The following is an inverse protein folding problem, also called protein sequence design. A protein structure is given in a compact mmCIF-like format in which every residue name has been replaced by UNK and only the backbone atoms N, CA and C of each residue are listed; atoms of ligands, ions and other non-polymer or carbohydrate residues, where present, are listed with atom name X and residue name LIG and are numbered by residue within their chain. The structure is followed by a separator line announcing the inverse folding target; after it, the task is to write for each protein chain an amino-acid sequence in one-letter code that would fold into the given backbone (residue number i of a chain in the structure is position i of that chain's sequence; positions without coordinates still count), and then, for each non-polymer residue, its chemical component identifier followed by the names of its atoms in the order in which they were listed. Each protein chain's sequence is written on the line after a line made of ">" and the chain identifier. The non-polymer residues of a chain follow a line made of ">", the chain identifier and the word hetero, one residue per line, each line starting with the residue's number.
data_IF_820463868039
#
_entry.id   IF_820463868039
#
_cell.length_a   1.000
_cell.length_b   1.000
_cell.length_c   1.000
_cell.angle_alpha   90.00
_cell.angle_beta   90.00
_cell.angle_gamma   90.00
#
_symmetry.space_group_name_H-M   'P 1'
#
loop_
_entity.id
_entity.type
_entity.pdbx_description
1 polymer ?
#
# COMPACT_ATOMS: atom_id res chain seq x y z
N UNK A 1 -16.81 -1.21 -21.14
CA UNK A 1 -16.98 -0.13 -19.58
C UNK A 1 -15.72 -1.54 -19.12
N UNK A 2 -14.41 -1.69 -18.24
CA UNK A 2 -13.57 -2.70 -18.66
C UNK A 2 -13.92 -3.08 -17.21
N UNK A 3 -13.98 -4.38 -17.01
CA UNK A 3 -14.40 -5.57 -15.82
C UNK A 3 -12.91 -6.15 -15.94
N UNK A 4 -12.85 -6.51 -13.84
CA UNK A 4 -12.24 -7.39 -13.55
C UNK A 4 -12.56 -8.84 -12.94
N UNK A 5 -12.02 -9.44 -12.68
CA UNK A 5 -12.64 -10.71 -11.70
C UNK A 5 -12.25 -10.50 -10.48
N UNK A 6 -12.95 -10.58 -9.48
CA UNK A 6 -13.19 -10.40 -7.66
C UNK A 6 -13.62 -11.45 -7.43
N UNK A 7 -13.05 -11.42 -5.83
CA UNK A 7 -14.35 -11.51 -4.68
C UNK A 7 -14.85 -11.13 -3.90
N UNK A 8 -15.92 -11.29 -4.19
CA UNK A 8 -17.22 -10.88 -3.70
C UNK A 8 -17.05 -11.16 -1.71
N UNK A 9 -16.72 -9.69 -0.95
CA UNK A 9 -16.78 -9.81 0.16
C UNK A 9 -18.31 -9.79 0.64
N UNK A 10 -18.64 -10.05 2.20
CA UNK A 10 -20.34 -10.02 2.12
C UNK A 10 -20.67 -8.78 2.85
N UNK A 11 -19.32 -8.07 3.12
CA UNK A 11 -19.58 -6.42 3.37
C UNK A 11 -20.08 -5.34 1.96
N UNK A 12 -19.55 -6.11 1.18
CA UNK A 12 -19.90 -5.68 -0.27
C UNK A 12 -18.07 -5.02 -1.05
N UNK A 13 -17.22 -5.04 -0.22
CA UNK A 13 -16.07 -5.06 -0.96
C UNK A 13 -15.68 -6.39 -1.64
N UNK A 14 -14.52 -6.07 -2.40
CA UNK A 14 -14.00 -6.79 -3.48
C UNK A 14 -12.43 -6.58 -3.86
N UNK A 15 -12.33 -8.41 -3.83
CA UNK A 15 -10.96 -8.59 -3.79
C UNK A 15 -10.27 -8.72 -4.85
N UNK A 16 -9.25 -8.58 -5.01
CA UNK A 16 -8.32 -8.81 -6.18
C UNK A 16 -7.76 -10.24 -6.11
N UNK A 17 -7.13 -10.87 -4.87
CA UNK A 17 -6.83 -11.33 -4.13
C UNK A 17 -7.36 -12.21 -2.92
N UNK A 18 -6.90 -13.53 -2.31
CA UNK A 18 -7.45 -14.37 -1.38
C UNK A 18 -6.26 -14.55 -0.42
N UNK A 19 -5.78 -13.91 -0.07
CA UNK A 19 -4.56 -14.40 0.96
C UNK A 19 -5.05 -14.71 2.25
N UNK A 20 -4.30 -16.01 3.10
CA UNK A 20 -4.34 -16.10 4.45
C UNK A 20 -3.34 -15.27 4.69
N UNK A 21 -3.77 -14.71 5.79
CA UNK A 21 -2.70 -13.54 6.66
C UNK A 21 -2.07 -14.70 8.21
N UNK A 22 -1.01 -14.68 8.41
CA UNK A 22 -0.91 -15.44 10.13
C UNK A 22 0.23 -13.95 10.31
N UNK A 23 -0.93 -13.45 11.38
CA UNK A 23 -0.32 -12.08 11.94
C UNK A 23 -0.42 -11.99 13.30
N UNK A 24 0.96 -11.75 13.84
CA UNK A 24 1.69 -11.76 15.03
C UNK A 24 0.97 -10.45 15.77
N UNK A 25 0.95 -10.87 16.94
CA UNK A 25 0.57 -9.38 18.09
C UNK A 25 1.36 -8.71 19.02
N UNK A 26 2.57 -9.56 18.78
CA UNK A 26 3.63 -8.99 19.77
C UNK A 26 5.28 -10.10 18.84
N UNK A 27 6.42 -9.31 18.94
CA UNK A 27 7.50 -9.92 18.97
C UNK A 27 8.33 -10.91 19.09
N UNK A 28 7.46 -11.32 20.38
CA UNK A 28 7.86 -13.00 20.92
C UNK A 28 6.98 -14.09 20.30
N UNK A 29 6.20 -13.77 19.31
CA UNK A 29 4.89 -14.71 18.96
C UNK A 29 5.79 -14.41 16.81
N UNK A 30 6.60 -13.45 16.72
CA UNK A 30 7.11 -12.96 14.77
C UNK A 30 7.37 -14.52 14.42
N UNK A 31 8.27 -15.21 15.11
CA UNK A 31 8.71 -16.70 14.81
C UNK A 31 7.82 -17.76 14.95
N UNK A 32 6.88 -17.76 15.46
CA UNK A 32 6.14 -18.73 15.26
C UNK A 32 5.15 -18.76 14.28
N UNK A 33 5.05 -16.88 13.80
CA UNK A 33 3.95 -16.58 12.43
C UNK A 33 4.65 -16.83 11.53
N UNK A 34 5.93 -16.60 11.06
CA UNK A 34 7.15 -16.88 9.92
C UNK A 34 6.93 -17.98 9.49
N UNK A 35 6.69 -19.19 10.33
CA UNK A 35 7.12 -20.77 10.33
C UNK A 35 5.93 -21.36 10.04
N UNK A 36 4.90 -20.81 10.29
CA UNK A 36 3.53 -20.88 10.09
C UNK A 36 3.63 -20.85 8.07
N UNK A 37 3.56 -19.53 8.26
CA UNK A 37 3.70 -18.51 6.35
C UNK A 37 4.93 -19.85 5.90
N UNK A 38 6.11 -19.84 6.37
CA UNK A 38 7.04 -20.84 5.37
C UNK A 38 6.25 -22.00 5.01
N UNK A 39 5.95 -22.68 5.60
CA UNK A 39 5.13 -24.19 5.83
C UNK A 39 3.54 -24.16 4.75
N UNK A 40 3.31 -23.11 4.38
CA UNK A 40 1.80 -22.91 3.92
C UNK A 40 2.09 -22.14 3.06
N UNK A 41 1.04 -21.83 2.56
CA UNK A 41 0.48 -20.35 1.36
C UNK A 41 0.22 -19.02 2.12
N UNK A 42 0.35 -19.13 3.46
CA UNK A 42 -0.09 -18.16 3.89
C UNK A 42 1.18 -17.13 4.64
N UNK A 43 0.74 -15.63 4.36
CA UNK A 43 1.61 -14.87 4.52
C UNK A 43 1.58 -14.09 6.00
N UNK A 44 2.66 -13.94 6.37
CA UNK A 44 3.16 -13.59 7.74
C UNK A 44 3.01 -11.88 7.81
N UNK A 45 2.67 -11.36 8.44
CA UNK A 45 2.98 -10.23 9.26
C UNK A 45 3.13 -9.84 10.60
N UNK A 46 4.41 -9.33 10.58
CA UNK A 46 4.99 -9.21 11.77
C UNK A 46 5.14 -7.44 12.54
N UNK A 47 5.79 -7.58 14.02
CA UNK A 47 6.07 -6.32 14.29
C UNK A 47 7.26 -6.62 15.14
N UNK A 48 8.05 -5.39 15.75
CA UNK A 48 9.02 -5.43 16.51
C UNK A 48 8.53 -4.81 17.56
N UNK A 49 7.12 -4.65 18.14
CA UNK A 49 6.22 -4.06 19.02
C UNK A 49 4.96 -4.83 20.00
N UNK A 50 4.05 -4.73 20.62
CA UNK A 50 3.74 -5.42 21.05
C UNK A 50 3.83 -5.58 22.96
N UNK A 51 4.63 -4.78 23.30
CA UNK A 51 4.96 -4.62 24.90
C UNK A 51 5.70 -3.04 25.02
N UNK A 52 5.19 -2.69 26.18
CA UNK A 52 5.72 -1.66 26.56
C UNK A 52 5.65 -0.01 25.61
N UNK A 53 4.70 -0.36 24.91
CA UNK A 53 4.48 0.99 24.15
C UNK A 53 3.74 1.90 24.61
N UNK A 54 3.86 3.43 24.24
CA UNK A 54 2.80 4.62 24.68
C UNK A 54 1.66 4.53 23.90
N UNK A 55 0.40 4.17 24.84
CA UNK A 55 -0.97 4.44 24.52
C UNK A 55 -1.11 4.79 22.54
N UNK A 56 -0.45 5.87 22.45
CA UNK A 56 -0.93 6.45 21.19
C UNK A 56 -0.33 5.30 19.87
N UNK A 57 1.05 4.55 20.74
CA UNK A 57 2.11 4.14 19.12
C UNK A 57 1.55 2.35 19.52
N UNK A 58 0.89 1.78 20.76
CA UNK A 58 0.14 1.16 20.79
C UNK A 58 -0.93 0.76 19.87
N UNK A 59 -2.06 1.95 20.19
CA UNK A 59 -3.02 2.14 19.50
C UNK A 59 -2.85 2.54 17.60
N UNK A 60 -1.97 2.79 17.43
CA UNK A 60 -1.19 3.01 15.58
C UNK A 60 -0.80 0.97 15.44
N UNK A 61 -0.31 0.52 15.93
CA UNK A 61 0.69 -0.78 16.28
C UNK A 61 -1.08 -1.40 16.26
N UNK A 62 -1.75 -1.77 16.75
CA UNK A 62 -3.36 -2.51 16.48
C UNK A 62 -4.19 -1.91 15.33
N UNK A 63 -3.84 -0.84 14.64
CA UNK A 63 -5.12 -0.23 14.17
C UNK A 63 -3.92 -0.70 12.56
N UNK A 64 -2.82 -0.98 12.69
CA UNK A 64 -2.08 -1.20 11.69
C UNK A 64 -2.65 -2.77 10.97
N UNK A 65 -1.78 -3.38 12.10
CA UNK A 65 -2.69 -4.88 12.33
C UNK A 65 -4.44 -5.37 11.81
N UNK A 66 -5.49 -4.82 12.49
CA UNK A 66 -6.67 -4.69 12.32
C UNK A 66 -7.28 -4.36 10.93
N UNK A 67 -6.20 -3.34 10.15
CA UNK A 67 -6.73 -2.67 8.94
C UNK A 67 -5.76 -3.74 7.92
N UNK A 68 -5.11 -4.36 8.56
CA UNK A 68 -4.47 -5.35 7.12
C UNK A 68 -5.21 -6.59 7.01
N UNK A 69 -6.33 -6.90 8.24
CA UNK A 69 -7.23 -7.89 8.39
C UNK A 69 -8.63 -7.51 7.85
N UNK A 70 -8.67 -6.22 7.88
CA UNK A 70 -9.79 -5.95 7.06
C UNK A 70 -9.62 -5.38 5.25
N UNK A 71 -8.43 -5.65 5.00
CA UNK A 71 -8.22 -5.38 3.38
C UNK A 71 -8.90 -6.73 2.90
N UNK A 72 -9.63 -6.24 1.37
CA UNK A 72 -10.88 -7.16 0.74
C UNK A 72 -9.65 -8.22 0.55
N UNK A 73 -8.54 -7.75 -0.10
CA UNK A 73 -7.61 -8.74 -0.60
C UNK A 73 -7.92 -10.09 0.35
N UNK A 74 -7.71 -10.05 1.51
CA UNK A 74 -7.65 -11.26 2.46
C UNK A 74 -8.58 -11.91 2.37
N UNK A 75 -8.53 -13.08 2.52
CA UNK A 75 -9.79 -14.08 3.01
C UNK A 75 -10.01 -14.14 4.22
N UNK A 76 -8.21 -14.63 5.34
CA UNK A 76 -8.93 -15.57 6.54
C UNK A 76 -7.38 -15.00 7.09
N UNK A 77 -7.36 -15.48 8.52
CA UNK A 77 -6.68 -14.93 9.30
C UNK A 77 -6.45 -15.79 10.19
N UNK A 78 -5.05 -15.73 10.89
CA UNK A 78 -4.88 -16.81 12.03
C UNK A 78 -4.04 -15.95 13.01
N UNK A 79 -4.37 -15.27 14.12
CA UNK A 79 -3.93 -14.38 14.72
C UNK A 79 -2.79 -15.25 16.20
N UNK A 80 -1.59 -14.91 15.71
CA UNK A 80 -0.52 -16.02 16.74
C UNK A 80 -0.34 -14.60 17.88
N UNK A 81 -0.50 -14.85 19.34
CA UNK A 81 0.07 -14.30 20.41
C UNK A 81 0.57 -15.11 21.10
N UNK A 82 1.46 -14.29 22.27
CA UNK A 82 2.04 -15.09 23.23
C UNK A 82 0.81 -14.99 24.55
N UNK A 83 0.43 -14.59 24.49
CA UNK A 83 -0.91 -14.38 25.97
C UNK A 83 -0.95 -13.21 26.82
N UNK A 84 0.23 -12.66 27.08
CA UNK A 84 0.50 -11.46 27.70
C UNK A 84 0.86 -10.17 27.12
N UNK A 85 0.76 -10.02 26.03
CA UNK A 85 1.10 -8.29 25.23
C UNK A 85 0.08 -7.83 25.49
N UNK A 86 0.48 -6.19 25.30
CA UNK A 86 0.10 -4.75 25.10
C UNK A 86 -1.17 -5.21 24.19
N UNK A 87 -0.96 -5.76 22.76
CA UNK A 87 -1.86 -6.05 21.91
C UNK A 87 -3.16 -7.06 22.19
N UNK A 88 -4.00 -7.01 23.18
CA UNK A 88 -4.46 -8.19 23.42
C UNK A 88 -4.79 -8.96 22.01
N UNK A 89 -4.61 -10.47 21.91
CA UNK A 89 -4.82 -11.22 21.02
C UNK A 89 -6.22 -11.57 20.86
N UNK A 90 -7.10 -11.26 22.18
CA UNK A 90 -8.36 -11.11 22.36
C UNK A 90 -9.07 -11.02 21.93
N UNK A 91 -9.01 -9.74 21.95
CA UNK A 91 -9.44 -8.38 21.31
C UNK A 91 -9.31 -8.16 19.64
N UNK A 92 -8.27 -8.72 19.20
CA UNK A 92 -8.13 -8.94 17.82
C UNK A 92 -8.51 -10.11 17.19
N UNK A 93 -8.76 -10.88 18.08
CA UNK A 93 -9.75 -11.93 17.54
C UNK A 93 -11.11 -11.82 17.53
N UNK A 94 -11.74 -11.47 18.47
CA UNK A 94 -12.75 -10.90 18.75
C UNK A 94 -13.34 -9.35 17.48
N UNK A 95 -12.45 -8.66 17.30
CA UNK A 95 -12.61 -7.66 16.19
C UNK A 95 -12.22 -8.49 14.64
N UNK A 96 -11.49 -9.77 14.41
CA UNK A 96 -11.47 -10.12 13.04
C UNK A 96 -12.89 -11.51 12.89
N UNK A 97 -13.03 -11.92 14.06
CA UNK A 97 -14.56 -12.20 14.15
C UNK A 97 -15.94 -11.28 13.60
N UNK A 98 -15.65 -10.45 13.74
CA UNK A 98 -16.93 -9.56 13.12
C UNK A 98 -17.25 -9.35 11.56
N UNK A 99 -15.93 -9.53 11.16
CA UNK A 99 -15.09 -9.10 9.72
C UNK A 99 -15.87 -10.52 8.88
N UNK A 100 -16.39 -10.25 7.53
CA UNK A 100 -16.73 -11.22 6.81
C UNK A 100 -15.61 -12.03 6.12
N UNK A 101 -15.10 -12.67 7.14
CA UNK A 101 -13.87 -13.68 6.81
C UNK A 101 -13.92 -14.75 8.04
N UNK A 102 -13.17 -15.94 8.03
CA UNK A 102 -12.93 -16.78 8.85
C UNK A 102 -11.32 -16.62 9.53
N UNK A 103 -11.59 -16.75 10.59
CA UNK A 103 -10.60 -16.04 11.86
C UNK A 103 -9.86 -17.76 12.70
N UNK A 104 -8.88 -17.52 12.88
CA UNK A 104 -8.67 -18.82 13.97
C UNK A 104 -7.52 -17.65 15.09
N UNK A 105 -7.47 -18.46 16.14
CA UNK A 105 -6.26 -18.01 16.89
C UNK A 105 -5.41 -18.74 17.39
N UNK A 106 -4.01 -18.29 17.50
CA UNK A 106 -2.89 -19.85 18.58
C UNK A 106 -2.10 -18.67 19.05
N UNK A 107 -2.79 -19.31 20.75
CA UNK A 107 -1.97 -18.60 21.90
C UNK A 107 -0.91 -19.12 22.30
N UNK A 108 0.75 -18.96 22.23
CA UNK A 108 1.73 -19.98 22.30
C UNK A 108 1.75 -20.49 23.59
N UNK A 109 1.20 -19.53 25.09
CA UNK A 109 1.40 -20.47 26.07
C UNK A 109 0.37 -21.68 26.53
N UNK A 110 -0.57 -21.24 26.06
CA UNK A 110 -2.25 -22.10 26.00
C UNK A 110 -1.89 -23.28 25.05
N UNK A 111 -0.92 -23.62 24.05
CA UNK A 111 -1.06 -24.58 22.95
C UNK A 111 0.25 -25.30 23.36
N UNK A 112 1.27 -25.08 25.19
CA UNK A 112 2.17 -25.62 25.51
C UNK A 112 3.71 -25.56 24.77
N UNK A 113 3.71 -24.44 24.05
CA UNK A 113 5.02 -23.82 23.19
C UNK A 113 4.93 -23.64 21.57
N UNK A 114 6.19 -23.16 21.18
CA UNK A 114 6.15 -23.10 19.76
C UNK A 114 6.06 -24.17 18.89
N UNK A 115 6.51 -25.23 19.18
CA UNK A 115 6.53 -26.33 18.56
C UNK A 115 4.75 -27.06 18.03
N UNK A 116 3.94 -26.81 18.65
CA UNK A 116 2.32 -26.95 19.09
C UNK A 116 1.69 -25.66 18.83
N UNK A 117 1.85 -24.41 18.52
CA UNK A 117 1.74 -23.78 18.06
C UNK A 117 1.31 -23.15 16.34
N UNK A 118 2.97 -23.79 16.06
CA UNK A 118 3.28 -23.97 15.11
C UNK A 118 2.37 -25.00 14.16
N UNK A 119 2.66 -26.04 14.57
CA UNK A 119 1.56 -27.32 14.22
C UNK A 119 0.11 -26.85 14.23
N UNK A 120 -0.53 -26.08 14.96
CA UNK A 120 -1.85 -25.51 15.47
C UNK A 120 -2.12 -24.78 14.08
N UNK A 121 -1.33 -24.11 13.93
CA UNK A 121 -1.59 -22.79 13.00
C UNK A 121 -1.36 -23.51 11.36
N UNK A 122 -0.76 -24.19 10.95
CA UNK A 122 -0.40 -24.90 9.91
C UNK A 122 -1.88 -25.41 9.59
N UNK A 123 -2.61 -26.41 10.78
CA UNK A 123 -3.69 -27.01 10.65
C UNK A 123 -4.83 -25.61 10.11
N UNK A 124 -4.77 -24.95 10.73
CA UNK A 124 -6.07 -23.81 10.56
C UNK A 124 -5.75 -23.07 8.84
N UNK A 125 -4.33 -23.24 8.76
CA UNK A 125 -4.46 -22.53 7.62
C UNK A 125 -4.24 -23.48 5.94
N UNK A 126 -4.39 -24.84 6.34
CA UNK A 126 -4.80 -26.28 5.64
C UNK A 126 -6.27 -26.33 5.60
N UNK A 127 -7.04 -25.56 6.57
CA UNK A 127 -9.01 -25.40 6.99
C UNK A 127 -8.98 -24.19 5.44
N UNK A 128 -8.35 -23.25 5.81
CA UNK A 128 -8.50 -22.01 5.18
C UNK A 128 -7.99 -22.20 3.76
N UNK A 129 -6.94 -22.90 3.24
CA UNK A 129 -6.53 -23.46 1.74
C UNK A 129 -7.71 -24.47 0.74
N UNK A 130 -8.41 -25.16 1.71
CA UNK A 130 -9.35 -25.88 1.69
C UNK A 130 -10.40 -24.87 1.23
N UNK A 131 -11.08 -23.88 1.48
CA UNK A 131 -12.05 -23.47 1.71
C UNK A 131 -12.05 -22.29 0.57
N UNK A 132 -11.06 -21.65 0.37
CA UNK A 132 -10.10 -21.12 -0.55
C UNK A 132 -10.43 -21.54 -1.71
N UNK A 133 -10.05 -22.73 -2.06
CA UNK A 133 -10.38 -23.39 -3.72
C UNK A 133 -11.74 -23.72 -3.99
N UNK A 134 -12.28 -23.42 -2.78
CA UNK A 134 -14.01 -23.38 -3.66
C UNK A 134 -14.50 -22.10 -3.68
N UNK A 135 -13.47 -20.91 -3.62
CA UNK A 135 -14.18 -19.81 -4.03
C UNK A 135 -13.70 -18.98 -5.43
N UNK A 136 -14.80 -18.83 -5.72
CA UNK A 136 -15.30 -18.69 -7.38
C UNK A 136 -15.29 -16.57 -7.47
N UNK A 137 -15.18 -16.14 -8.86
CA UNK A 137 -14.29 -14.98 -9.10
C UNK A 137 -15.92 -14.46 -9.98
N UNK A 138 -16.11 -13.35 -9.52
CA UNK A 138 -17.20 -12.90 -10.42
C UNK A 138 -16.71 -11.50 -10.93
N UNK A 139 -17.57 -11.27 -12.21
CA UNK A 139 -17.00 -9.62 -12.58
C UNK A 139 -17.50 -8.62 -12.01
N UNK A 140 -16.60 -8.12 -11.79
CA UNK A 140 -16.79 -6.52 -11.68
C UNK A 140 -16.39 -5.32 -12.40
N UNK A 141 -17.42 -3.78 -12.24
CA UNK A 141 -16.48 -3.19 -13.36
C UNK A 141 -15.44 -2.30 -12.63
N UNK A 142 -14.52 -1.25 -12.79
CA UNK A 142 -13.53 -0.79 -11.89
C UNK A 142 -13.90 0.56 -11.15
N UNK A 143 -15.39 0.50 -10.57
CA UNK A 143 -16.16 0.78 -9.70
C UNK A 143 -16.05 0.34 -8.01
N UNK A 144 -15.20 -0.66 -8.28
CA UNK A 144 -15.23 -2.03 -7.58
C UNK A 144 -13.37 -1.70 -6.89
N UNK A 145 -12.73 -1.36 -7.75
CA UNK A 145 -11.15 -1.09 -8.28
C UNK A 145 -10.89 0.42 -7.18
N UNK A 146 -9.64 0.08 -6.32
CA UNK A 146 -9.31 0.97 -5.47
C UNK A 146 -7.58 0.65 -5.76
N UNK A 147 -6.40 1.64 -6.44
CA UNK A 147 -5.15 1.80 -6.68
C UNK A 147 -4.49 2.62 -5.58
N UNK A 148 -3.29 2.17 -5.05
CA UNK A 148 -2.46 3.45 -4.58
C UNK A 148 -1.73 3.62 -6.10
N UNK A 149 -1.08 4.76 -5.84
CA UNK A 149 0.16 5.17 -6.37
C UNK A 149 1.32 5.61 -5.81
N UNK A 150 2.32 5.45 -6.20
CA UNK A 150 3.28 5.49 -5.45
C UNK A 150 4.70 5.63 -6.16
N UNK A 151 5.64 6.52 -5.84
CA UNK A 151 7.19 6.36 -6.39
C UNK A 151 7.66 6.52 -4.72
N UNK A 152 8.79 5.41 -5.54
CA UNK A 152 10.46 4.99 -4.23
C UNK A 152 11.71 5.89 -4.80
N UNK A 153 12.49 4.81 -4.94
CA UNK A 153 13.93 5.64 -5.16
C UNK A 153 14.02 5.92 -6.71
N UNK A 154 13.43 6.74 -6.93
CA UNK A 154 13.37 8.05 -8.15
C UNK A 154 14.63 8.46 -8.84
N UNK A 155 14.47 8.66 -10.13
CA UNK A 155 15.85 8.89 -11.14
C UNK A 155 14.89 10.19 -11.80
N UNK A 156 15.87 10.88 -12.96
CA UNK A 156 15.09 12.29 -13.50
C UNK A 156 14.34 11.38 -14.77
N UNK A 157 13.91 10.48 -14.81
CA UNK A 157 13.14 9.36 -16.08
C UNK A 157 11.76 9.23 -15.20
N UNK A 158 11.49 8.87 -13.72
CA UNK A 158 10.50 8.99 -12.84
C UNK A 158 9.89 9.46 -13.10
N UNK A 159 10.15 11.43 -13.45
CA UNK A 159 8.92 12.64 -12.89
C UNK A 159 8.77 12.15 -14.80
N UNK A 160 9.44 12.45 -15.78
CA UNK A 160 9.30 12.71 -17.07
C UNK A 160 8.48 11.60 -17.87
N UNK A 161 8.70 9.95 -17.62
CA UNK A 161 8.51 8.88 -17.72
C UNK A 161 7.22 8.25 -16.84
N UNK A 162 7.58 7.88 -15.83
CA UNK A 162 7.22 7.07 -14.93
C UNK A 162 5.91 7.55 -14.27
N UNK A 163 6.03 8.19 -13.51
CA UNK A 163 4.61 9.48 -12.84
C UNK A 163 3.90 9.64 -13.59
N UNK A 164 4.23 9.88 -14.97
CA UNK A 164 3.37 10.64 -16.60
C UNK A 164 2.27 9.69 -16.67
N UNK A 165 3.09 8.20 -17.12
CA UNK A 165 2.36 7.43 -17.68
C UNK A 165 1.39 6.77 -16.15
N UNK A 166 1.57 6.53 -14.98
CA UNK A 166 0.78 6.59 -14.00
C UNK A 166 -0.37 7.53 -13.85
N UNK A 167 0.12 8.55 -14.25
CA UNK A 167 -1.07 9.93 -14.36
C UNK A 167 -2.27 10.05 -15.13
N UNK A 168 -1.90 9.17 -16.28
CA UNK A 168 -2.46 8.67 -17.59
C UNK A 168 -3.45 7.86 -17.48
N UNK A 169 -3.05 6.28 -16.18
CA UNK A 169 -3.51 5.51 -16.03
C UNK A 169 -4.54 5.53 -14.79
N UNK A 170 -4.39 6.53 -13.97
CA UNK A 170 -4.90 7.55 -13.04
C UNK A 170 -6.17 8.01 -13.43
N UNK A 171 -6.04 9.03 -14.74
CA UNK A 171 -7.47 9.37 -15.31
C UNK A 171 -8.16 8.53 -15.88
N UNK A 172 -7.45 7.20 -16.34
CA UNK A 172 -8.89 6.44 -16.58
C UNK A 172 -9.09 5.42 -15.83
N UNK A 173 -8.50 5.14 -15.04
CA UNK A 173 -9.23 4.05 -13.74
C UNK A 173 -10.47 5.42 -13.10
N UNK A 174 -10.16 6.91 -12.95
CA UNK A 174 -11.17 7.77 -12.14
C UNK A 174 -12.41 7.43 -12.87
N UNK A 175 -12.26 7.73 -14.90
CA UNK A 175 -13.09 8.08 -15.59
C UNK A 175 -13.84 7.03 -15.95
N UNK A 176 -13.67 5.63 -15.39
CA UNK A 176 -14.51 4.59 -15.34
C UNK A 176 -14.66 4.31 -14.13
N UNK A 177 -14.65 5.25 -12.91
CA UNK A 177 -15.29 5.12 -11.64
C UNK A 177 -14.63 4.41 -10.61
N UNK A 178 -13.05 4.28 -10.67
CA UNK A 178 -12.90 3.81 -9.73
C UNK A 178 -12.09 4.97 -8.69
N UNK A 179 -11.02 4.10 -7.77
CA UNK A 179 -10.84 4.89 -6.96
C UNK A 179 -8.99 4.41 -6.96
N UNK A 180 -8.46 6.03 -6.56
CA UNK A 180 -6.85 5.75 -6.74
C UNK A 180 -6.63 6.90 -5.45
N UNK A 181 -5.71 6.16 -4.80
CA UNK A 181 -5.47 6.93 -3.79
C UNK A 181 -3.87 7.19 -4.01
N UNK A 182 -3.67 8.73 -4.21
CA UNK A 182 -2.22 9.17 -3.50
C UNK A 182 -1.71 9.82 -2.43
N UNK A 183 -0.89 9.20 -2.31
CA UNK A 183 0.24 10.02 -0.76
C UNK A 183 1.21 10.99 -0.93
N UNK A 184 2.21 10.46 -0.46
CA UNK A 184 3.78 10.98 -0.63
C UNK A 184 3.40 12.64 -0.33
N UNK A 185 2.86 13.03 1.09
CA UNK A 185 2.72 14.34 1.40
C UNK A 185 3.87 14.76 1.50
N UNK A 186 5.06 14.50 2.08
CA UNK A 186 6.58 14.92 1.86
C UNK A 186 7.19 14.91 0.67
N UNK A 187 6.28 14.99 -0.58
CA UNK A 187 6.73 14.88 -2.15
C UNK A 187 5.59 16.48 -2.30
N UNK A 188 4.79 17.13 -1.71
CA UNK A 188 4.17 18.00 -2.37
C UNK A 188 4.85 19.39 -2.20
N UNK A 189 5.44 19.90 -1.23
CA UNK A 189 6.42 21.14 -0.94
C UNK A 189 6.99 21.80 -2.57
N UNK A 190 6.77 22.43 -2.59
CA UNK A 190 6.54 23.28 -4.16
C UNK A 190 5.52 22.85 -5.22
N UNK A 191 4.52 22.18 -5.30
CA UNK A 191 3.84 21.85 -6.15
C UNK A 191 2.45 21.83 -5.20
N UNK A 192 2.33 21.93 -4.11
CA UNK A 192 0.43 21.89 -3.25
C UNK A 192 -0.01 22.58 -4.37
N UNK A 193 -0.46 24.26 -4.53
CA UNK A 193 -0.80 25.05 -5.34
C UNK A 193 -1.69 24.24 -6.75
N UNK A 194 -0.57 23.58 -7.14
CA UNK A 194 -1.21 22.95 -8.43
C UNK A 194 -2.04 21.83 -8.36
N UNK A 195 -1.74 21.15 -6.86
CA UNK A 195 -2.49 20.42 -6.36
C UNK A 195 -3.97 20.62 -6.28
N UNK A 196 -4.29 21.67 -5.50
CA UNK A 196 -5.48 22.59 -4.66
C UNK A 196 -6.19 23.03 -5.48
N UNK A 197 -5.25 24.10 -7.35
CA UNK A 197 -6.33 24.34 -8.03
C UNK A 197 -7.05 23.13 -8.89
N UNK A 198 -6.76 21.65 -8.47
CA UNK A 198 -7.57 20.64 -9.06
C UNK A 198 -8.40 20.12 -7.70
N UNK A 199 -8.34 20.87 -7.00
CA UNK A 199 -9.27 20.20 -5.81
C UNK A 199 -11.10 20.63 -6.27
N UNK A 200 -12.23 19.75 -5.98
CA UNK A 200 -13.62 19.76 -6.45
C UNK A 200 -13.71 20.68 -5.46
N UNK A 201 -13.06 21.37 -4.59
CA UNK A 201 -13.94 22.65 -4.64
C UNK A 201 -13.18 23.38 -3.85
N UNK A 202 -13.23 24.66 -3.29
CA UNK A 202 -12.21 25.81 -2.14
C UNK A 202 -11.81 25.02 -1.51
N UNK A 203 -12.37 24.81 -0.42
CA UNK A 203 -12.58 24.22 0.82
C UNK A 203 -11.41 23.09 0.66
N UNK A 204 -11.69 22.06 -0.02
CA UNK A 204 -10.48 21.13 -0.37
C UNK A 204 -9.42 21.12 -1.16
N UNK A 205 -9.06 22.23 -1.45
CA UNK A 205 -8.33 23.26 -2.01
C UNK A 205 -7.58 23.96 -0.89
N UNK A 206 -8.11 24.60 0.17
CA UNK A 206 -7.50 25.05 1.35
C UNK A 206 -6.98 24.15 2.38
N UNK A 207 -7.91 22.66 2.19
CA UNK A 207 -7.27 21.94 3.26
C UNK A 207 -6.02 21.23 2.46
N UNK A 208 -5.82 21.00 1.58
CA UNK A 208 -4.22 20.10 0.65
C UNK A 208 -3.27 21.42 1.39
N UNK A 209 -3.64 22.76 0.86
CA UNK A 209 -2.45 24.18 1.21
C UNK A 209 -2.34 23.70 2.71
N UNK A 210 -3.32 23.79 3.97
CA UNK A 210 -3.14 23.55 5.37
C UNK A 210 -2.10 22.43 5.65
N UNK A 211 -2.61 20.86 5.27
CA UNK A 211 -1.90 19.38 5.41
C UNK A 211 -0.23 19.64 4.97
N UNK A 212 0.10 20.68 3.80
CA UNK A 212 1.43 20.81 3.39
C UNK A 212 1.93 21.86 4.23
N UNK A 213 1.54 23.07 5.11
CA UNK A 213 1.73 23.96 5.96
C UNK A 213 2.44 23.46 6.89
N UNK A 214 1.03 22.61 7.65
CA UNK A 214 0.94 21.58 8.93
C UNK A 214 2.74 21.05 8.92
N UNK A 215 2.84 20.06 7.72
CA UNK A 215 3.76 18.87 7.31
C UNK A 215 5.36 19.93 7.24
N UNK A 216 5.48 21.08 7.09
CA UNK A 216 6.40 21.86 7.28
C UNK A 216 6.67 22.04 8.32
N UNK A 217 5.86 23.18 9.37
CA UNK A 217 5.62 23.48 10.52
C UNK A 217 6.58 22.22 11.78
N UNK A 218 5.70 20.70 11.43
CA UNK A 218 5.88 19.50 12.20
C UNK A 218 7.24 18.98 11.67
N UNK A 219 8.06 19.52 10.67
CA UNK A 219 9.02 19.08 9.98
C UNK A 219 10.38 19.59 11.21
N UNK A 220 10.09 21.28 11.04
CA UNK A 220 10.92 22.19 11.75
C UNK A 220 11.01 22.16 13.11
N UNK A 221 9.22 22.00 14.08
CA UNK A 221 9.58 21.33 15.17
C UNK A 221 10.00 20.35 16.01
N UNK A 222 10.21 19.27 15.03
CA UNK A 222 10.75 17.85 15.61
C UNK A 222 12.22 17.77 15.36
N UNK A 223 12.35 18.16 14.09
CA UNK A 223 14.09 17.76 13.63
C UNK A 223 15.34 18.85 13.41
N UNK A 224 13.91 20.26 14.21
CA UNK A 224 14.92 21.58 13.72
C UNK A 224 15.55 21.77 12.61
N UNK A 225 14.82 21.42 11.21
CA UNK A 225 15.39 21.48 9.79
C UNK A 225 13.74 21.49 8.89
N UNK A 226 13.89 22.13 7.76
CA UNK A 226 12.86 21.97 6.64
C UNK A 226 13.06 20.79 6.30
N UNK A 227 11.88 20.64 5.78
CA UNK A 227 11.50 19.00 4.61
C UNK A 227 12.15 19.68 3.33
N UNK A 228 12.54 20.66 2.46
CA UNK A 228 13.45 20.41 1.63
C UNK A 228 15.01 20.70 1.59
N UNK A 229 15.34 20.55 2.82
CA UNK A 229 16.68 20.16 2.92
C UNK A 229 17.19 18.51 3.22
N UNK A 230 15.85 18.05 3.37
CA UNK A 230 16.20 16.43 3.71
C UNK A 230 15.97 15.49 2.36
N UNK A 231 14.13 16.35 1.55
CA UNK A 231 14.30 15.58 0.52
C UNK A 231 14.51 16.56 -0.60
N UNK A 232 15.70 16.25 -1.89
CA UNK A 232 15.51 14.39 -2.12
C UNK A 232 16.50 13.97 -1.36
N UNK A 233 16.30 13.02 -1.22
CA UNK A 233 17.42 11.86 -0.42
C UNK A 233 18.46 11.72 -1.05
N UNK A 234 19.72 11.13 -0.90
CA UNK A 234 20.95 11.21 -1.81
C UNK A 234 21.08 9.99 -2.95
N UNK A 235 20.55 8.99 -2.52
CA UNK A 235 20.07 8.38 -3.82
C UNK A 235 19.13 8.94 -4.91
N UNK A 236 18.29 10.13 -4.83
CA UNK A 236 17.59 10.90 -5.74
C UNK A 236 18.29 11.75 -6.49
N UNK A 237 19.40 12.35 -5.21
CA UNK A 237 20.49 13.21 -5.62
C UNK A 237 21.50 12.84 -7.11
N UNK A 238 21.75 11.48 -6.91
CA UNK A 238 22.71 10.96 -7.44
C UNK A 238 22.00 10.36 -8.40
N UNK A 239 20.46 9.97 -8.91
CA UNK A 239 19.50 9.64 -9.83
C UNK A 239 19.69 10.93 -10.55
N UNK A 240 20.13 12.46 -10.50
CA UNK A 240 19.27 13.32 -11.54
C UNK A 240 18.87 14.36 -10.81
N UNK A 241 17.42 14.01 -9.80
CA UNK A 241 16.80 15.18 -8.90
C UNK A 241 17.72 16.17 -8.30
N UNK A 242 17.28 17.48 -8.28
CA UNK A 242 18.39 18.32 -7.79
C UNK A 242 17.45 18.89 -7.03
N UNK A 243 16.44 19.43 -6.68
CA UNK A 243 15.69 20.34 -5.30
C UNK A 243 14.45 18.57 -5.55
N UNK A 244 14.28 20.07 -4.15
CA UNK A 244 12.53 19.41 -3.69
C UNK A 244 11.16 19.79 -4.97
N UNK A 245 11.47 20.96 -4.77
CA UNK A 245 10.27 21.48 -6.26
C UNK A 245 10.43 20.85 -7.33
N UNK A 246 11.55 20.04 -7.81
CA UNK A 246 11.70 19.73 -9.29
C UNK A 246 11.09 18.44 -8.86
N UNK A 247 11.74 17.30 -8.05
CA UNK A 247 10.79 15.79 -7.58
C UNK A 247 9.49 16.22 -7.31
N UNK A 248 8.96 17.06 -6.45
CA UNK A 248 7.26 17.44 -6.06
C UNK A 248 6.75 17.89 -7.90
N UNK A 249 7.36 18.13 -8.42
CA UNK A 249 6.41 18.71 -9.81
C UNK A 249 6.55 17.26 -10.68
N UNK A 250 7.22 16.28 -10.73
CA UNK A 250 7.19 15.13 -10.99
C UNK A 250 6.28 13.65 -9.71
N UNK A 251 6.03 14.12 -8.81
CA UNK A 251 5.58 13.38 -8.01
C UNK A 251 4.11 13.72 -7.71
N UNK A 252 3.31 14.94 -8.27
CA UNK A 252 2.09 14.99 -8.37
C UNK A 252 1.76 14.74 -9.51
N UNK A 253 2.49 14.25 -10.74
CA UNK A 253 1.94 13.62 -11.89
C UNK A 253 1.33 12.65 -11.97
N UNK A 254 1.34 11.71 -11.01
CA UNK A 254 1.11 10.52 -10.51
C UNK A 254 -0.32 10.59 -10.49
N UNK A 255 -1.14 11.66 -10.13
CA UNK A 255 -2.30 12.09 -9.47
C UNK A 255 -3.17 12.44 -11.55
N UNK A 256 -2.65 12.56 -12.34
CA UNK A 256 -3.12 12.67 -13.61
C UNK A 256 -3.92 14.08 -13.84
N UNK A 257 -4.81 14.24 -14.55
CA UNK A 257 -5.33 15.41 -14.52
C UNK A 257 -6.92 15.11 -14.09
N UNK A 258 -7.61 14.14 -13.38
CA UNK A 258 -8.70 13.79 -12.36
C UNK A 258 -8.50 15.15 -11.04
N UNK A 259 -10.26 15.20 -11.22
CA UNK A 259 -9.87 16.08 -9.86
C UNK A 259 -9.52 15.78 -8.28
N UNK A 260 -9.44 16.30 -7.67
CA UNK A 260 -9.15 16.09 -6.17
C UNK A 260 -10.35 15.97 -5.74
N UNK A 261 -10.95 14.50 -4.88
CA UNK A 261 -12.42 14.69 -4.40
C UNK A 261 -11.77 15.04 -3.01
N UNK A 262 -10.77 14.90 -2.14
CA UNK A 262 -10.56 15.14 -0.49
C UNK A 262 -9.32 14.92 0.22
N UNK A 263 -9.37 14.41 1.09
CA UNK A 263 -8.11 14.11 1.81
C UNK A 263 -8.62 13.57 3.11
N UNK A 264 -7.61 11.94 3.11
CA UNK A 264 -8.22 11.00 4.20
C UNK A 264 -7.12 10.45 5.51
N UNK A 265 -7.55 10.28 6.57
CA UNK A 265 -6.23 9.55 6.93
C UNK A 265 -6.33 7.83 6.83
N UNK A 266 -5.10 8.03 7.58
CA UNK A 266 -4.57 6.36 7.26
C UNK A 266 -5.36 6.04 8.35
N UNK A 267 -6.22 4.54 7.69
CA UNK A 267 -6.81 3.67 8.27
C UNK A 267 -8.19 4.29 7.98
N UNK A 268 -8.75 5.40 7.44
CA UNK A 268 -9.91 5.60 7.01
C UNK A 268 -10.42 4.98 5.91
N UNK A 269 -11.80 4.48 5.23
CA UNK A 269 -12.38 4.36 4.24
C UNK A 269 -12.40 5.49 3.06
N UNK A 270 -12.45 4.96 1.95
CA UNK A 270 -12.52 6.20 0.85
C UNK A 270 -14.28 6.07 0.43
N UNK A 271 -14.52 7.53 0.77
CA UNK A 271 -16.32 8.00 1.06
C UNK A 271 -16.88 6.76 0.02
N UNK A 272 -16.09 7.62 -1.07
CA UNK A 272 -17.38 7.46 -3.04
C UNK A 272 -15.69 7.32 -3.30
N UNK A 273 -15.68 6.88 -4.87
CA UNK A 273 -14.82 6.66 -6.06
C UNK A 273 -14.44 7.69 -6.30
N UNK A 274 -13.28 8.11 -7.00
CA UNK A 274 -12.40 9.21 -7.06
C UNK A 274 -10.83 9.12 -6.71
N UNK A 275 -10.27 10.23 -7.10
CA UNK A 275 -8.97 10.45 -6.52
C UNK A 275 -8.86 11.33 -5.44
N UNK A 276 -8.00 10.44 -4.18
CA UNK A 276 -8.02 10.72 -3.13
C UNK A 276 -6.43 10.91 -2.47
N UNK A 277 -6.54 12.09 -1.71
CA UNK A 277 -5.07 12.17 -0.71
C UNK A 277 -5.05 11.40 0.23
N UNK A 278 -4.39 10.36 0.54
CA UNK A 278 -3.99 9.88 1.92
C UNK A 278 -2.87 10.23 2.92
N UNK A 279 -3.42 11.13 3.50
CA UNK A 279 -2.63 11.73 4.40
C UNK A 279 -1.85 11.15 5.12
N UNK A 280 -0.36 10.66 4.65
CA UNK A 280 0.69 9.58 6.09
C UNK A 280 1.30 10.65 5.64
N UNK A 281 2.05 11.06 6.63
CA UNK A 281 2.90 12.32 6.84
C UNK A 281 4.56 11.74 7.68
N UNK A 282 3.86 9.95 8.10
CA UNK A 282 4.83 9.37 8.92
C UNK A 282 6.33 9.36 7.99
N UNK A 283 7.45 9.51 8.83
CA UNK A 283 8.87 9.77 7.93
C UNK A 283 9.53 8.18 8.21
N UNK A 284 9.76 7.81 7.19
CA UNK A 284 10.52 6.50 7.07
C UNK A 284 10.62 5.77 4.87
N UNK A 285 10.36 4.49 5.36
CA UNK A 285 10.50 3.73 4.22
C UNK A 285 9.64 3.46 3.48
N UNK A 286 9.56 3.79 1.77
CA UNK A 286 8.66 3.94 0.81
C UNK A 286 7.47 2.33 1.62
N UNK A 287 7.88 1.30 2.25
CA UNK A 287 6.54 0.42 3.41
C UNK A 287 5.32 1.26 3.70
N UNK A 288 5.82 2.13 4.42
CA UNK A 288 5.13 3.26 5.22
C UNK A 288 3.58 3.51 4.25
N UNK A 289 4.09 3.85 2.73
CA UNK A 289 3.16 4.65 2.46
C UNK A 289 2.36 3.41 1.70
N UNK A 290 2.85 2.22 1.09
CA UNK A 290 1.91 1.19 0.55
C UNK A 290 1.47 0.39 1.58
N UNK A 291 1.69 0.26 3.11
CA UNK A 291 1.40 -0.52 3.85
C UNK A 291 -0.08 1.08 4.53
N UNK A 292 0.11 2.10 4.41
CA UNK A 292 -1.02 2.88 4.16
C UNK A 292 -2.12 3.37 3.77
N UNK A 293 -1.84 3.07 2.20
CA UNK A 293 -3.14 2.43 0.79
C UNK A 293 -3.41 1.31 1.04
N UNK A 294 -3.07 0.07 1.66
CA UNK A 294 -3.32 -1.25 1.82
C UNK A 294 -4.31 -1.09 3.53
N UNK A 295 -3.60 0.03 4.28
CA UNK A 295 -4.68 0.00 5.70
C UNK A 295 -6.73 1.06 5.20
N UNK A 296 -6.75 1.95 3.74
CA UNK A 296 -7.53 2.25 3.33
C UNK A 296 -8.03 1.46 2.31
N UNK A 297 -8.15 0.01 2.03
CA UNK A 297 -8.97 -0.98 1.33
C UNK A 297 -8.10 -0.83 -0.04
N UNK A 298 -6.66 -0.09 -0.64
CA UNK A 298 -6.41 -0.25 -1.94
C UNK A 298 -6.21 -1.75 -1.83
N UNK A 299 -6.63 -2.21 -3.39
CA UNK A 299 -6.38 -3.88 -3.31
C UNK A 299 -5.18 -3.71 -4.46
N UNK A 300 -4.46 -2.61 -5.19
CA UNK A 300 -3.39 -2.98 -5.84
C UNK A 300 -2.57 -1.93 -5.24
N UNK A 301 -1.16 -1.35 -5.97
CA UNK A 301 -0.47 -0.48 -5.87
C UNK A 301 0.33 -0.38 -7.13
N UNK A 302 0.29 0.70 -7.75
CA UNK A 302 1.44 1.45 -9.52
C UNK A 302 2.40 1.80 -8.54
N UNK A 303 3.46 1.24 -7.97
CA UNK A 303 5.03 1.95 -7.74
C UNK A 303 5.99 2.49 -9.26
N UNK A 304 6.09 3.56 -9.08
CA UNK A 304 7.24 3.99 -10.02
C UNK A 304 8.50 3.92 -9.74
N UNK A 305 9.55 3.21 -10.01
CA UNK A 305 10.94 3.50 -9.64
C UNK A 305 12.10 3.40 -10.66
N UNK A 306 12.66 4.28 -10.58
CA UNK A 306 14.27 4.42 -11.39
C UNK A 306 15.37 3.48 -10.72
N UNK A 307 15.74 3.25 -9.89
CA UNK A 307 16.62 2.38 -9.24
C UNK A 307 16.09 1.12 -9.03
N UNK A 308 15.10 0.57 -9.13
CA UNK A 308 14.40 -0.96 -8.79
C UNK A 308 14.97 -1.01 -7.35
N UNK A 309 13.50 -0.07 -6.73
CA UNK A 309 13.15 -0.54 -5.35
C UNK A 309 12.59 -2.50 -5.11
N UNK A 310 13.20 -3.58 -4.50
CA UNK A 310 12.53 -4.58 -4.32
C UNK A 310 10.89 -5.13 -3.69
N UNK A 311 10.92 -3.65 -2.56
CA UNK A 311 9.63 -3.57 -2.16
C UNK A 311 8.15 -4.38 -2.55
N UNK A 312 7.71 -4.83 -1.66
CA UNK A 312 6.63 -5.27 -2.21
C UNK A 312 5.27 -5.05 -0.90
N UNK A 313 4.16 -5.66 -0.68
CA UNK A 313 3.19 -5.66 0.12
C UNK A 313 2.93 -7.05 0.89
N UNK A 314 2.31 -6.94 1.81
CA UNK A 314 1.98 -8.60 2.68
C UNK A 314 0.41 -8.55 1.99
N UNK A 315 -0.53 -7.42 1.85
CA UNK A 315 -1.63 -8.14 1.57
C UNK A 315 -2.07 -7.27 -0.07
N UNK A 316 -1.40 -6.47 -0.63
CA UNK A 316 -2.01 -6.24 -2.46
C UNK A 316 -0.46 -6.24 -3.07
N UNK A 317 -1.07 -6.79 -3.99
CA UNK A 317 0.55 -6.74 -5.11
C UNK A 317 0.63 -5.14 -5.54
N UNK A 318 1.80 -5.19 -5.78
CA UNK A 318 2.38 -4.11 -6.37
C UNK A 318 3.01 -4.17 -7.89
N UNK A 319 2.36 -3.26 -8.72
CA UNK A 319 3.32 -3.05 -9.95
C UNK A 319 4.35 -2.35 -10.21
N UNK A 320 5.57 -3.20 -10.52
CA UNK A 320 6.80 -2.08 -10.10
C UNK A 320 6.76 -1.61 -11.80
N UNK A 321 6.71 -0.48 -11.98
CA UNK A 321 7.03 0.54 -13.10
C UNK A 321 8.38 1.31 -13.09
N UNK A 322 8.97 1.58 -14.40
CA UNK A 322 10.61 2.22 -14.11
C UNK A 322 10.61 3.34 -15.40
N UNK A 323 10.82 4.22 -15.42
CA UNK A 323 11.02 5.24 -17.04
C UNK A 323 12.23 4.69 -17.86
N UNK A 324 13.25 3.94 -16.84
CA UNK A 324 13.96 4.09 -17.33
C UNK A 324 14.25 2.69 -18.24
N UNK A 325 14.60 2.16 -19.64
CA UNK A 325 14.79 1.28 -20.79
C UNK A 325 15.61 0.13 -20.01
N UNK A 326 16.68 0.69 -19.60
CA UNK A 326 18.10 0.36 -19.34
C UNK A 326 17.89 -0.35 -17.87
N UNK A 327 17.30 0.06 -16.60
CA UNK A 327 16.81 -0.47 -15.79
C UNK A 327 15.58 -1.43 -15.65
N UNK A 328 15.34 -1.47 -17.02
CA UNK A 328 13.76 -2.60 -17.08
C UNK A 328 14.34 -3.65 -17.61
N UNK A 329 15.20 -3.57 -18.47
CA UNK A 329 16.35 -4.81 -19.15
C UNK A 329 17.11 -5.24 -18.16
N UNK A 330 17.61 -4.48 -17.07
CA UNK A 330 18.64 -5.11 -16.22
C UNK A 330 18.50 -5.72 -15.35
N UNK A 331 16.95 -5.35 -14.65
CA UNK A 331 16.24 -5.78 -13.25
C UNK A 331 14.64 -6.32 -13.60
N UNK A 332 14.76 -7.13 -14.82
CA UNK A 332 13.64 -7.61 -14.79
C UNK A 332 13.15 -8.89 -13.68
N UNK A 333 13.92 -9.52 -12.94
CA UNK A 333 13.36 -9.68 -11.75
C UNK A 333 12.21 -9.03 -11.03
N UNK A 334 12.61 -7.64 -11.26
CA UNK A 334 11.67 -6.37 -10.08
C UNK A 334 10.52 -5.83 -10.95
N UNK A 335 11.51 -5.82 -11.74
CA UNK A 335 9.98 -4.62 -12.92
C UNK A 335 8.61 -5.32 -13.78
N UNK A 336 8.11 -4.62 -13.83
CA UNK A 336 6.69 -5.12 -14.42
C UNK A 336 6.37 -4.54 -15.63
N UNK A 337 6.56 -3.62 -15.74
CA UNK A 337 5.96 -2.52 -16.73
C UNK A 337 7.07 -1.42 -17.00
N UNK A 338 7.51 -1.30 -18.65
CA UNK A 338 8.38 -0.29 -19.25
C UNK A 338 7.80 0.83 -19.52
N UNK A 339 7.78 2.43 -18.43
CA UNK A 339 7.19 3.17 -18.43
C UNK A 339 8.70 4.00 -19.55
N UNK A 340 9.34 3.41 -19.77
CA UNK A 340 10.79 4.21 -20.52
C UNK A 340 10.07 4.41 -21.87
N UNK A 341 9.47 3.24 -22.36
CA UNK A 341 8.81 3.57 -23.97
C UNK A 341 8.46 5.27 -24.32
N UNK A 342 8.08 5.97 -22.97
CA UNK A 342 8.04 7.68 -23.31
C UNK A 342 9.13 8.12 -23.55
N UNK A 343 9.87 7.55 -23.19
CA UNK A 343 11.69 8.28 -23.55
C UNK A 343 12.19 8.04 -24.70
N UNK A 344 11.74 6.86 -25.37
CA UNK A 344 12.56 6.19 -26.70
C UNK A 344 11.09 7.07 -28.01
N UNK A 345 10.27 7.90 -27.54
CA UNK A 345 9.17 8.82 -28.32
C UNK A 345 7.89 8.33 -27.91
N UNK A 346 7.52 7.42 -27.84
CA UNK A 346 6.06 6.73 -27.27
C UNK A 346 5.14 8.14 -26.85
N UNK A 347 4.30 7.95 -27.11
CA UNK A 347 2.94 9.02 -26.38
C UNK A 347 2.46 8.57 -24.84
N UNK A 348 2.40 9.14 -23.63
CA UNK A 348 2.33 9.21 -22.59
C UNK A 348 1.09 8.54 -22.25
N UNK A 349 -0.19 8.90 -23.09
CA UNK A 349 -1.34 8.86 -23.26
C UNK A 349 -1.19 7.15 -23.79
N UNK A 350 -0.96 6.96 -24.80
CA UNK A 350 -0.99 5.23 -25.16
C UNK A 350 -0.06 4.50 -24.50
N UNK A 351 0.89 4.81 -23.48
CA UNK A 351 1.72 4.17 -22.57
C UNK A 351 1.02 3.75 -21.29
N UNK A 352 0.10 4.70 -21.00
CA UNK A 352 -0.58 4.90 -19.99
C UNK A 352 -2.33 4.02 -20.42
N UNK A 353 -2.55 3.74 -21.55
CA UNK A 353 -3.45 2.55 -21.45
C UNK A 353 -2.86 1.30 -21.49
N UNK A 354 -1.58 0.98 -21.52
CA UNK A 354 -1.26 0.21 -21.28
C UNK A 354 -0.63 -0.29 -20.51
N UNK A 355 -0.71 0.63 -19.52
CA UNK A 355 -0.43 0.41 -18.31
C UNK A 355 -1.83 0.19 -17.27
N UNK A 356 -2.95 0.50 -17.43
CA UNK A 356 -4.29 0.46 -17.05
C UNK A 356 -4.67 -0.97 -17.65
N UNK A 357 -3.90 -1.66 -18.56
CA UNK A 357 -4.33 -2.94 -19.09
C UNK A 357 -3.71 -3.81 -17.95
N UNK A 358 -2.52 -3.37 -18.16
CA UNK A 358 -1.74 -4.35 -17.24
C UNK A 358 -2.18 -4.15 -15.61
N UNK A 359 -2.60 -3.22 -14.78
CA UNK A 359 -2.93 -3.00 -13.80
C UNK A 359 -4.43 -4.16 -13.54
N UNK A 360 -5.44 -3.70 -14.90
CA UNK A 360 -6.62 -4.87 -15.06
C UNK A 360 -6.12 -6.24 -15.38
N UNK A 361 -5.01 -6.42 -15.66
CA UNK A 361 -4.47 -7.98 -16.13
C UNK A 361 -4.22 -8.45 -14.66
N UNK A 362 -3.36 -7.60 -13.66
CA UNK A 362 -2.87 -8.26 -12.22
C UNK A 362 -4.08 -8.17 -11.42
N UNK A 363 -5.68 -7.30 -11.90
CA UNK A 363 -6.44 -7.81 -10.75
C UNK A 363 -7.38 -8.58 -11.42
N UNK A 364 -7.05 -9.39 -12.44
CA UNK A 364 -7.13 -10.24 -13.11
C UNK A 364 -6.59 -11.70 -12.37
N UNK A 365 -5.62 -11.50 -12.11
CA UNK A 365 -4.77 -12.32 -11.46
C UNK A 365 -3.46 -12.85 -11.96
N UNK A 366 -2.93 -11.90 -13.15
CA UNK A 366 -1.55 -11.87 -13.29
C UNK A 366 -0.71 -11.28 -11.80
N UNK A 367 0.15 -12.52 -11.50
CA UNK A 367 1.12 -12.13 -10.54
C UNK A 367 1.94 -11.41 -11.00
N UNK A 368 2.44 -10.29 -9.60
CA UNK A 368 3.59 -9.32 -10.38
C UNK A 368 4.84 -9.64 -9.69
N UNK A 369 6.15 -9.14 -9.87
CA UNK A 369 7.35 -9.66 -9.45
C UNK A 369 7.17 -9.94 -7.88
N UNK A 370 7.15 -8.85 -7.32
CA UNK A 370 6.96 -8.99 -6.01
C UNK A 370 6.41 -10.31 -5.45
N UNK A 371 5.20 -10.13 -5.90
CA UNK A 371 4.49 -11.79 -5.15
C UNK A 371 5.30 -12.62 -5.47
N UNK A 372 5.99 -13.13 -6.89
CA UNK A 372 6.80 -14.03 -7.30
C UNK A 372 8.21 -13.99 -6.50
N UNK A 373 8.41 -12.62 -5.70
CA UNK A 373 9.87 -12.95 -5.14
C UNK A 373 9.32 -12.56 -3.63
N UNK A 374 8.18 -13.07 -3.24
CA UNK A 374 7.98 -13.07 -1.83
C UNK A 374 8.41 -11.80 -1.12
N UNK A 375 7.58 -10.41 -1.78
CA UNK A 375 8.47 -9.55 -1.36
C UNK A 375 7.24 -8.76 -0.16
N UNK A 376 6.82 -9.35 1.14
CA UNK A 376 5.94 -9.31 1.74
C UNK A 376 5.73 -8.40 3.14
N UNK A 377 6.51 -6.98 2.23
CA UNK A 377 6.49 -5.96 3.28
C UNK A 377 5.04 -5.61 3.54
N UNK A 378 5.20 -4.78 5.20
CA UNK A 378 3.79 -4.47 5.90
C UNK A 378 4.60 -4.25 7.20
N UNK A 379 5.08 -2.55 7.27
CA UNK A 379 5.43 -1.83 7.60
C UNK A 379 4.85 -0.51 8.06
N UNK A 380 3.72 -0.82 9.55
CA UNK A 380 2.76 0.42 9.91
C UNK A 380 3.73 1.75 10.28
N UNK A 381 2.73 2.12 9.32
CA UNK A 381 3.77 3.80 9.92
C UNK A 381 3.28 4.23 11.09
N UNK A 382 4.13 5.01 11.50
CA UNK A 382 4.27 5.66 12.44
C UNK A 382 4.14 7.45 12.28
N UNK A 383 2.93 7.94 12.52
CA UNK A 383 3.14 9.13 11.94
C UNK A 383 2.27 9.93 13.92
N UNK A 384 3.47 10.27 14.16
CA UNK A 384 3.35 11.04 15.49
C UNK A 384 3.40 12.57 15.58
N UNK A 385 1.53 12.80 15.43
CA UNK A 385 1.68 14.10 15.39
C UNK A 385 1.63 15.22 16.74
N UNK A 386 2.33 16.38 16.90
CA UNK A 386 2.50 16.86 17.82
C UNK A 386 1.42 17.05 18.36
#
# INVERSE_FOLDING_TARGET
>A
MDHFLGYLRSDGSVGIRNYILVVSTVQCANNVAIRIAEKTNAISITHDFGCMESEENSNRTNLGLKKACENPNVYGVIIVGLGCEQIDANKMYDHVKKLPKPAYKVLIQEEGGPKQSIAKGIEYAGILEKELSLQQRDSFGAEKLTVGVQCGGSDWTTALAGNSVIGAMTDLIVKNGGTVLMSEVVGFPGSEHVVAKRAVSKEVGIDILNMVTELREDFISKNGQTIEEVNPTPGNKAGGITTLVEKSMGNVKKMGSAPVQGIIQVGEKVPHPGLWILDCRAQGPDSFVTTAFAMSGAQITAFSTGRGSPLGNAVMPLVKITGNPETYQSLNSIMDFNAGRVILGEKIDLVGEDLYKKIIETANGITTKSEDNRNFDYTIPRDIRS
#
